data_IF_018237340728
#
_entry.id   IF_018237340728
#
_cell.length_a   1.000
_cell.length_b   1.000
_cell.length_c   1.000
_cell.angle_alpha   90.00
_cell.angle_beta   90.00
_cell.angle_gamma   90.00
#
_symmetry.space_group_name_H-M   'P 1'
#
loop_
_entity.id
_entity.type
_entity.pdbx_description
1 polymer ?
#
# COMPACT_ATOMS: atom_id res chain seq x y z
N UNK A 1 17.61 10.32 -4.54
CA UNK A 1 16.37 10.65 -3.89
C UNK A 1 15.25 10.13 -4.21
N UNK A 2 14.35 9.98 -2.75
CA UNK A 2 12.87 9.14 -3.06
C UNK A 2 12.00 9.88 -3.84
N UNK A 3 11.57 9.76 -4.71
CA UNK A 3 10.28 10.76 -5.83
C UNK A 3 8.62 10.15 -5.15
N UNK A 4 8.87 8.55 -5.17
CA UNK A 4 7.57 8.43 -5.07
C UNK A 4 7.65 7.20 -4.38
N UNK A 5 6.30 6.76 -3.24
CA UNK A 5 6.09 6.11 -2.95
C UNK A 5 4.72 5.27 -3.08
N UNK A 6 5.36 3.62 -3.33
CA UNK A 6 4.02 2.79 -3.28
C UNK A 6 3.08 2.28 -2.11
N UNK A 7 2.03 2.35 -1.59
CA UNK A 7 1.22 1.51 -0.72
C UNK A 7 0.15 0.84 -1.44
N UNK A 8 0.30 -0.29 -0.60
CA UNK A 8 -0.04 -1.66 -1.12
C UNK A 8 -0.97 -1.62 0.11
N UNK A 9 -2.44 -1.74 -0.17
CA UNK A 9 -3.22 -2.19 0.73
C UNK A 9 -4.24 -3.57 1.12
N UNK A 10 -4.05 -4.15 1.87
CA UNK A 10 -4.14 -5.90 1.97
C UNK A 10 -5.45 -5.64 2.35
N UNK A 11 -6.81 -6.71 2.01
CA UNK A 11 -7.31 -7.62 2.55
C UNK A 11 -7.71 -8.95 1.93
N UNK A 12 -8.69 -9.41 2.71
CA UNK A 12 -9.26 -11.25 2.73
C UNK A 12 -10.25 -11.19 1.24
N UNK A 13 -10.32 -11.80 0.78
CA UNK A 13 -11.17 -12.02 -0.47
C UNK A 13 -12.99 -12.23 0.10
N UNK A 14 -13.20 -12.20 1.32
CA UNK A 14 -14.50 -11.84 1.89
C UNK A 14 -14.50 -10.54 2.65
N UNK A 15 -13.79 -9.28 2.46
CA UNK A 15 -13.36 -7.80 2.15
C UNK A 15 -13.40 -7.28 1.42
N UNK A 16 -14.09 -7.73 0.27
CA UNK A 16 -14.04 -6.94 -1.08
C UNK A 16 -14.97 -5.87 -0.75
N UNK A 17 -15.80 -5.59 -0.73
CA UNK A 17 -16.85 -4.55 -0.21
C UNK A 17 -16.28 -3.62 0.43
N UNK A 18 -15.21 -3.94 1.67
CA UNK A 18 -14.85 -2.97 2.76
C UNK A 18 -13.65 -2.25 1.85
N UNK A 19 -12.55 -3.74 1.28
CA UNK A 19 -11.75 -2.51 0.56
C UNK A 19 -12.07 -2.11 -0.47
N UNK A 20 -13.22 -2.02 -1.17
CA UNK A 20 -13.77 -0.78 -1.91
C UNK A 20 -14.04 0.48 -1.43
N UNK A 21 -14.95 0.52 -0.49
CA UNK A 21 -15.29 1.43 0.45
C UNK A 21 -13.58 2.30 0.87
N UNK A 22 -12.59 1.58 1.61
CA UNK A 22 -11.28 2.24 1.56
C UNK A 22 -10.62 2.55 1.16
N UNK A 23 -11.05 2.28 -0.64
CA UNK A 23 -10.17 2.75 -1.51
C UNK A 23 -10.54 4.11 -1.86
N UNK A 24 -12.04 4.05 -2.08
CA UNK A 24 -12.95 5.28 -2.59
C UNK A 24 -12.96 6.69 -1.45
N UNK A 25 -12.45 6.20 -0.53
CA UNK A 25 -12.28 7.23 0.85
C UNK A 25 -10.87 7.97 0.69
N UNK A 26 -9.94 7.18 0.18
CA UNK A 26 -8.50 6.88 0.00
C UNK A 26 -8.32 7.85 -0.80
N UNK A 27 -9.08 7.87 -2.31
CA UNK A 27 -9.16 8.68 -3.26
C UNK A 27 -9.49 9.62 -3.27
N UNK A 28 -10.87 9.94 -2.43
CA UNK A 28 -11.45 11.41 -2.37
C UNK A 28 -11.05 12.44 -1.26
N UNK A 29 -9.98 11.61 -0.43
CA UNK A 29 -9.24 11.95 0.59
C UNK A 29 -7.85 12.91 -0.09
N UNK A 30 -6.95 11.76 -0.95
CA UNK A 30 -6.27 12.06 -1.48
C UNK A 30 -5.79 12.76 -2.56
N UNK A 31 -6.14 14.08 -3.32
CA UNK A 31 -5.79 13.76 -4.92
C UNK A 31 -5.08 13.77 -5.31
N UNK A 32 -3.54 14.36 -4.64
CA UNK A 32 -2.63 14.47 -4.93
C UNK A 32 -1.80 13.16 -5.13
N UNK A 33 -2.98 11.78 -5.09
CA UNK A 33 -2.42 10.58 -5.88
C UNK A 33 -2.06 10.52 -7.04
N UNK A 34 -0.88 9.77 -7.33
CA UNK A 34 -0.52 9.93 -8.68
C UNK A 34 -1.00 8.77 -9.80
N UNK A 35 -1.52 7.48 -8.73
CA UNK A 35 -2.41 6.25 -9.37
C UNK A 35 -3.04 5.89 -8.43
N UNK A 36 -3.96 5.01 -8.66
CA UNK A 36 -5.05 4.21 -7.89
C UNK A 36 -5.56 3.11 -8.69
N UNK A 37 -4.86 1.98 -8.01
CA UNK A 37 -4.90 0.78 -9.03
C UNK A 37 -6.43 0.42 -8.55
N UNK A 38 -6.90 -0.92 -9.07
CA UNK A 38 -8.04 -1.66 -8.73
C UNK A 38 -7.78 -2.94 -8.04
N UNK A 39 -9.15 -2.96 -7.33
CA UNK A 39 -8.89 -4.02 -6.27
C UNK A 39 -8.19 -5.58 -7.06
N UNK A 40 -7.13 -6.10 -6.57
CA UNK A 40 -6.19 -7.19 -7.12
C UNK A 40 -6.94 -8.43 -6.32
N UNK A 41 -8.13 -9.05 -7.03
CA UNK A 41 -8.41 -10.11 -5.89
C UNK A 41 -7.70 -11.33 -5.68
N UNK A 42 -6.51 -11.70 -6.02
CA UNK A 42 -5.02 -12.56 -5.86
C UNK A 42 -4.08 -11.97 -4.90
N UNK A 43 -3.42 -13.09 -4.25
CA UNK A 43 -1.95 -12.61 -4.15
C UNK A 43 -0.91 -12.55 -5.10
N UNK A 44 -0.03 -11.49 -5.60
CA UNK A 44 0.83 -11.18 -6.60
C UNK A 44 2.07 -11.12 -6.13
N UNK A 45 3.08 -11.28 -6.78
CA UNK A 45 4.57 -11.06 -6.04
C UNK A 45 4.55 -11.17 -4.88
N UNK A 46 5.21 -10.34 -4.22
CA UNK A 46 5.74 -10.48 -2.84
C UNK A 46 4.19 -10.48 -1.44
N UNK A 47 3.28 -10.08 -2.22
CA UNK A 47 2.55 -9.94 -1.36
C UNK A 47 1.80 -10.81 -1.09
N UNK A 48 1.19 -11.42 0.54
CA UNK A 48 1.10 -12.35 0.75
C UNK A 48 -0.42 -12.76 0.70
N UNK A 49 -1.92 -11.79 0.40
CA UNK A 49 -3.03 -11.54 0.12
C UNK A 49 -3.49 -10.78 -1.14
N UNK A 50 -5.13 -10.53 -1.24
CA UNK A 50 -5.34 -9.47 -2.28
C UNK A 50 -4.96 -8.13 -2.02
N UNK A 51 -4.63 -7.37 -2.76
CA UNK A 51 -4.60 -5.68 -2.42
C UNK A 51 -4.91 -4.89 -3.29
N UNK A 52 -4.74 -3.67 -2.99
CA UNK A 52 -4.82 -2.64 -4.30
C UNK A 52 -3.35 -1.78 -4.13
N UNK A 53 -3.06 -0.84 -4.98
CA UNK A 53 -1.96 -0.47 -4.72
C UNK A 53 -2.25 1.17 -5.07
N UNK A 54 -1.69 2.22 -4.23
CA UNK A 54 -1.54 3.53 -4.88
C UNK A 54 -0.15 4.33 -4.74
N UNK A 55 -0.04 5.24 -5.36
CA UNK A 55 1.42 5.96 -5.68
C UNK A 55 0.87 7.18 -5.11
N UNK A 56 2.16 7.86 -4.25
CA UNK A 56 2.10 8.75 -3.31
C UNK A 56 3.49 9.72 -3.87
N UNK A 57 3.54 10.61 -3.97
CA UNK A 57 4.46 11.83 -4.50
C UNK A 57 5.21 12.31 -3.22
N UNK A 58 6.47 12.02 -2.75
CA UNK A 58 7.46 11.86 -1.60
C UNK A 58 6.44 13.43 -1.19
N UNK A 59 6.42 14.16 -1.83
CA UNK A 59 6.07 15.68 -0.96
C UNK A 59 4.67 15.68 -0.23
N UNK A 60 4.13 14.68 -0.48
CA UNK A 60 2.90 14.11 0.45
C UNK A 60 3.06 12.91 1.50
N UNK A 61 3.72 12.08 1.89
CA UNK A 61 3.71 11.15 2.16
C UNK A 61 3.33 11.13 3.43
N UNK A 62 3.66 12.32 4.58
CA UNK A 62 3.61 12.08 5.46
C UNK A 62 2.66 12.29 6.02
N UNK A 63 1.89 13.27 5.12
CA UNK A 63 -0.07 13.44 4.76
C UNK A 63 -0.75 12.60 4.43
N UNK A 64 -0.37 12.05 3.62
CA UNK A 64 -0.68 10.95 3.43
C UNK A 64 -0.65 9.28 4.09
N UNK A 65 0.13 8.90 4.57
CA UNK A 65 0.44 8.38 5.63
C UNK A 65 -0.47 8.22 6.90
N UNK A 66 -1.04 9.59 7.16
CA UNK A 66 -1.80 9.75 8.47
C UNK A 66 -3.37 9.56 7.85
N UNK A 67 -3.34 10.28 6.94
CA UNK A 67 -4.31 10.17 6.17
C UNK A 67 -4.94 8.72 6.08
N UNK A 68 -3.89 7.85 5.47
CA UNK A 68 -4.74 5.95 5.07
C UNK A 68 -4.67 5.62 6.28
N UNK A 69 -3.88 5.51 7.83
CA UNK A 69 -3.98 5.40 8.97
C UNK A 69 -5.71 5.57 9.35
N UNK A 70 -6.00 6.35 9.34
CA UNK A 70 -6.97 6.78 9.38
C UNK A 70 -8.28 6.50 9.11
N UNK A 71 -8.17 6.00 7.68
CA UNK A 71 -9.33 5.16 6.98
C UNK A 71 -9.33 4.10 6.18
N UNK A 72 -8.00 3.34 6.87
CA UNK A 72 -7.77 2.08 6.93
C UNK A 72 -8.84 0.82 7.18
N UNK A 73 -9.49 0.98 7.59
CA UNK A 73 -10.44 0.22 8.93
C UNK A 73 -9.89 -0.88 8.94
N UNK A 74 -9.08 -1.45 10.06
CA UNK A 74 -8.70 -2.48 10.27
C UNK A 74 -7.64 -2.57 9.56
N UNK A 75 -7.35 -2.45 8.01
CA UNK A 75 -6.56 -3.51 6.95
C UNK A 75 -5.62 -2.88 7.04
N UNK A 76 -4.17 -3.96 6.70
CA UNK A 76 -2.69 -3.56 6.87
C UNK A 76 -2.31 -3.08 5.54
N UNK A 77 -1.75 -2.07 5.88
CA UNK A 77 -0.65 -0.85 4.83
C UNK A 77 0.70 -1.11 4.81
N UNK A 78 1.38 -2.09 3.91
CA UNK A 78 2.56 -1.75 3.48
C UNK A 78 2.92 -0.16 2.39
N UNK A 79 3.95 0.51 3.13
CA UNK A 79 3.84 1.42 2.33
C UNK A 79 5.96 1.67 2.02
N UNK A 80 6.55 1.97 1.07
CA UNK A 80 7.63 1.71 0.45
C UNK A 80 8.08 2.91 -0.56
N UNK A 81 9.23 2.76 -0.32
CA UNK A 81 9.96 3.89 -1.57
C UNK A 81 9.68 3.24 -2.74
N UNK A 82 10.26 3.59 -3.53
CA UNK A 82 10.44 3.35 -5.03
C UNK A 82 11.71 3.88 -5.38
N UNK A 83 12.88 2.35 -5.45
CA UNK A 83 14.39 2.86 -5.39
C UNK A 83 14.44 1.05 -6.18
N UNK A 84 15.98 1.47 -6.90
CA UNK A 84 16.47 -0.16 -7.69
C UNK A 84 16.09 -0.98 -6.85
N UNK A 85 16.75 -1.02 -5.42
CA UNK A 85 17.06 -2.48 -4.56
C UNK A 85 15.41 -2.72 -4.24
N UNK A 86 14.82 -3.54 -5.37
CA UNK A 86 12.87 -3.90 -4.43
C UNK A 86 13.40 -4.76 -3.43
N UNK A 87 14.76 -5.24 -2.79
CA UNK A 87 14.02 -6.01 -1.21
C UNK A 87 14.45 -4.80 -0.30
N UNK A 88 15.24 -4.00 -0.90
CA UNK A 88 15.57 -2.87 0.41
C UNK A 88 14.37 -2.24 0.62
N UNK A 89 13.84 -2.04 -0.50
CA UNK A 89 12.64 -1.29 -0.52
C UNK A 89 11.30 -1.72 0.47
N UNK A 90 11.53 -3.17 0.15
CA UNK A 90 10.04 -3.83 0.94
C UNK A 90 10.62 -4.58 2.60
N UNK A 91 12.06 -4.54 2.54
CA UNK A 91 12.30 -4.71 3.96
C UNK A 91 12.58 -3.38 4.89
N UNK A 92 14.17 -2.96 5.05
CA UNK A 92 14.64 -1.63 5.34
C UNK A 92 14.07 0.07 5.21
N UNK A 93 13.75 -0.25 4.14
CA UNK A 93 12.77 1.01 3.36
C UNK A 93 11.15 0.70 3.81
N UNK A 94 10.33 -0.36 4.01
CA UNK A 94 8.87 -0.53 4.59
C UNK A 94 8.60 0.10 6.02
N UNK A 95 7.36 0.65 5.76
CA UNK A 95 6.64 1.11 6.90
C UNK A 95 5.55 -0.17 6.70
N UNK A 96 4.31 0.21 8.14
CA UNK A 96 3.43 -0.85 7.93
C UNK A 96 2.35 0.17 8.98
N UNK A 97 1.29 0.47 8.44
CA UNK A 97 0.26 0.90 9.38
C UNK A 97 -0.65 -0.74 9.47
N UNK A 98 -1.03 -0.75 10.48
CA UNK A 98 -1.81 -1.88 10.97
C UNK A 98 -0.79 -2.91 11.59
N UNK A 99 -1.37 -3.84 11.06
CA UNK A 99 -0.77 -5.48 11.60
C UNK A 99 0.67 -5.45 10.20
N UNK A 100 1.43 -6.16 10.43
CA UNK A 100 1.95 -6.27 9.52
C UNK A 100 2.82 -7.58 9.31
N UNK A 101 2.74 -8.12 8.09
CA UNK A 101 2.17 -9.12 7.15
C UNK A 101 3.57 -10.07 6.59
N UNK A 102 3.92 -11.00 6.30
CA UNK A 102 4.99 -11.87 6.05
C UNK A 102 4.76 -11.49 4.30
N UNK A 103 5.56 -10.98 4.05
CA UNK A 103 6.02 -11.07 2.56
C UNK A 103 6.78 -11.91 1.95
N UNK A 104 6.54 -12.46 0.65
CA UNK A 104 7.22 -13.11 -0.17
C UNK A 104 8.51 -12.70 -0.46
N UNK A 105 9.58 -12.48 0.01
CA UNK A 105 11.05 -11.81 -0.45
C UNK A 105 11.35 -12.56 -1.53
N UNK A 106 11.55 -14.22 -1.14
CA UNK A 106 12.02 -14.15 -2.39
C UNK A 106 12.23 -14.34 -4.00
N UNK A 107 10.56 -13.59 -4.34
CA UNK A 107 10.55 -12.96 -5.62
C UNK A 107 11.43 -12.02 -5.65
N UNK A 108 12.11 -11.24 -4.90
CA UNK A 108 12.62 -10.04 -4.88
C UNK A 108 14.03 -9.73 -4.82
N UNK A 109 14.75 -11.06 -4.56
CA UNK A 109 16.01 -11.75 -4.88
C UNK A 109 16.53 -11.67 -6.31
#
# INVERSE_FOLDING_TARGET
>A
MIQTYHAHIYFSTDEMTLAAHVRNSIIKQLPQLTYAGQLIPISIGPHPKPMFEIHIPASSINFAMATINELREGLSVLVHPVQADELAAHTNGASWLGEQLSLKLDVLK
#
